data_IF_504599857430
#
_entry.id   IF_504599857430
#
_cell.length_a   1.000
_cell.length_b   1.000
_cell.length_c   1.000
_cell.angle_alpha   90.00
_cell.angle_beta   90.00
_cell.angle_gamma   90.00
#
_symmetry.space_group_name_H-M   'P 1'
#
loop_
_entity.id
_entity.type
_entity.pdbx_description
1 polymer ?
#
# COMPACT_ATOMS: atom_id res chain seq x y z
N UNK A 1 -4.32 -17.85 -9.48
CA UNK A 1 -3.69 -17.35 -8.88
C UNK A 1 -4.01 -15.91 -8.83
N UNK A 2 -4.44 -14.81 -7.72
CA UNK A 2 -4.98 -13.58 -7.86
C UNK A 2 -3.61 -12.82 -8.33
N UNK A 3 -3.91 -11.66 -8.92
CA UNK A 3 -2.73 -10.60 -9.33
C UNK A 3 -2.60 -9.74 -8.26
N UNK A 4 -1.40 -9.48 -7.55
CA UNK A 4 -0.95 -8.44 -6.82
C UNK A 4 -0.72 -7.36 -7.55
N UNK A 5 -0.96 -6.16 -7.07
CA UNK A 5 -0.55 -4.85 -7.89
C UNK A 5 0.12 -3.96 -6.20
N UNK A 6 0.85 -3.25 -6.59
CA UNK A 6 1.67 -2.61 -5.77
C UNK A 6 1.19 -0.98 -5.47
N UNK A 7 1.06 -0.54 -4.52
CA UNK A 7 0.87 1.22 -4.54
C UNK A 7 2.79 1.80 -4.55
N UNK A 8 3.07 2.11 -5.81
CA UNK A 8 4.49 2.28 -5.53
C UNK A 8 4.64 3.97 -5.46
N UNK A 9 3.95 4.59 -5.08
CA UNK A 9 3.57 6.30 -5.02
C UNK A 9 4.49 6.40 -4.03
N UNK A 10 5.18 5.82 -3.31
CA UNK A 10 6.44 5.86 -2.00
C UNK A 10 7.58 5.74 -3.10
N UNK A 11 8.20 5.43 -4.41
CA UNK A 11 9.00 5.39 -5.31
C UNK A 11 9.51 7.05 -5.80
N UNK A 12 8.59 7.63 -5.85
CA UNK A 12 8.90 9.04 -6.11
C UNK A 12 8.80 10.39 -4.99
N UNK A 13 9.06 9.48 -3.96
CA UNK A 13 8.90 10.39 -2.62
C UNK A 13 10.70 10.24 -1.73
N UNK A 14 11.11 11.34 -0.89
CA UNK A 14 11.71 11.14 -0.49
C UNK A 14 12.20 9.80 0.27
N UNK A 15 13.52 9.35 0.23
CA UNK A 15 13.61 8.13 0.61
C UNK A 15 14.25 7.79 1.99
N UNK A 16 12.69 7.84 3.44
CA UNK A 16 12.84 7.44 4.49
C UNK A 16 13.58 6.29 4.93
N UNK A 17 12.82 5.53 6.19
CA UNK A 17 13.31 4.10 6.52
C UNK A 17 12.09 3.64 6.54
N UNK A 18 11.21 3.78 6.21
CA UNK A 18 9.16 2.96 5.56
C UNK A 18 9.47 3.05 3.77
N UNK A 19 9.97 4.10 3.27
CA UNK A 19 10.31 3.94 2.09
C UNK A 19 11.49 2.67 1.58
N UNK A 20 12.62 2.78 2.55
CA UNK A 20 13.66 2.14 2.39
C UNK A 20 13.04 0.62 2.21
N UNK A 21 12.20 0.23 3.31
CA UNK A 21 11.42 -0.90 3.43
C UNK A 21 11.03 -1.60 2.06
N UNK A 22 10.09 -0.53 1.73
CA UNK A 22 9.48 -0.83 1.06
C UNK A 22 9.77 -0.56 -0.59
N UNK A 23 11.10 -0.32 -0.55
CA UNK A 23 11.54 -0.70 -2.10
C UNK A 23 11.98 -1.81 -1.88
N UNK A 24 13.10 -2.30 -0.84
CA UNK A 24 13.18 -3.48 -0.68
C UNK A 24 12.37 -4.79 -1.18
N UNK A 25 10.89 -4.37 -0.21
CA UNK A 25 10.25 -5.72 -0.24
C UNK A 25 10.27 -5.58 -1.83
N UNK A 26 9.62 -4.63 -2.03
CA UNK A 26 8.72 -4.58 -3.57
C UNK A 26 10.10 -5.07 -4.60
N UNK A 27 11.72 -4.65 -4.59
CA UNK A 27 12.14 -5.30 -5.26
C UNK A 27 12.11 -7.10 -5.41
N UNK A 28 12.40 -7.09 -3.79
CA UNK A 28 12.51 -8.58 -3.72
C UNK A 28 11.53 -9.58 -4.49
N UNK A 29 10.12 -8.97 -4.47
CA UNK A 29 8.54 -9.36 -5.15
C UNK A 29 8.33 -9.04 -6.38
N UNK A 30 9.38 -8.31 -7.26
CA UNK A 30 8.95 -7.39 -8.60
C UNK A 30 8.66 -8.43 -9.57
N UNK A 31 9.08 -9.81 -9.60
CA UNK A 31 8.76 -10.94 -10.43
C UNK A 31 7.13 -11.59 -10.25
N UNK A 32 6.36 -11.11 -9.06
CA UNK A 32 5.58 -11.68 -8.56
C UNK A 32 4.32 -10.59 -8.12
N UNK A 33 5.09 -9.42 -8.29
CA UNK A 33 3.69 -8.46 -8.21
C UNK A 33 3.69 -7.17 -9.23
N UNK A 34 2.87 -6.49 -9.85
CA UNK A 34 2.31 -5.62 -10.72
C UNK A 34 2.74 -4.12 -10.25
N UNK A 35 3.96 -3.78 -10.38
CA UNK A 35 3.88 -1.80 -9.31
C UNK A 35 3.40 -0.74 -10.80
N UNK A 36 2.35 -0.48 -9.60
CA UNK A 36 1.84 0.88 -10.53
C UNK A 36 2.71 2.08 -9.62
N UNK A 37 2.98 3.15 -10.57
CA UNK A 37 4.06 4.21 -10.14
C UNK A 37 3.34 5.53 -10.84
N UNK A 38 3.03 6.32 -10.40
CA UNK A 38 2.30 7.88 -10.73
C UNK A 38 3.82 7.94 -11.90
N UNK A 39 3.74 8.74 -12.65
CA UNK A 39 4.29 9.11 -13.87
C UNK A 39 5.40 10.49 -13.92
N UNK A 40 5.19 11.28 -12.61
CA UNK A 40 5.30 12.41 -11.80
C UNK A 40 5.55 12.17 -10.63
N UNK A 41 6.73 12.80 -9.72
CA UNK A 41 6.70 12.81 -8.44
C UNK A 41 5.47 13.89 -7.71
N UNK A 42 4.29 13.57 -7.78
CA UNK A 42 3.05 13.75 -7.17
C UNK A 42 3.41 14.26 -5.39
N UNK A 43 3.43 15.02 -5.03
CA UNK A 43 3.82 16.06 -3.26
C UNK A 43 2.33 16.50 -3.13
N UNK A 44 1.89 16.15 -2.29
CA UNK A 44 1.19 16.85 -1.67
C UNK A 44 -0.27 16.64 -2.37
N UNK A 45 -1.49 17.23 -2.23
CA UNK A 45 -2.88 16.87 -2.36
C UNK A 45 -2.97 15.99 -4.17
N UNK A 46 -2.07 16.40 -5.25
CA UNK A 46 -2.55 15.99 -6.05
C UNK A 46 -2.15 14.24 -6.48
N UNK A 47 -0.92 13.87 -5.08
CA UNK A 47 -0.32 12.89 -4.91
C UNK A 47 -1.73 12.01 -4.49
N UNK A 48 -2.79 12.60 -3.35
CA UNK A 48 -3.86 11.74 -3.03
C UNK A 48 -4.73 11.75 -3.80
N UNK A 49 -5.16 12.39 -4.83
CA UNK A 49 -6.28 12.21 -5.63
C UNK A 49 -5.76 11.36 -6.93
N UNK A 50 -4.46 11.42 -7.07
CA UNK A 50 -3.78 10.31 -8.05
C UNK A 50 -3.97 8.74 -7.06
N UNK A 51 -3.86 8.70 -5.93
CA UNK A 51 -3.83 7.43 -5.19
C UNK A 51 -5.28 6.94 -4.84
N UNK A 52 -6.25 8.11 -4.95
CA UNK A 52 -7.52 7.83 -4.52
C UNK A 52 -8.78 7.55 -6.02
N UNK A 53 -8.28 8.22 -7.39
CA UNK A 53 -8.66 8.20 -8.24
C UNK A 53 -8.11 7.00 -9.25
N UNK A 54 -6.82 7.79 -9.57
CA UNK A 54 -6.35 7.31 -10.71
C UNK A 54 -5.79 6.08 -10.42
N UNK A 55 -4.90 5.29 -9.41
CA UNK A 55 -4.72 4.24 -9.16
C UNK A 55 -6.14 3.27 -8.89
N UNK A 56 -7.49 3.23 -8.55
CA UNK A 56 -7.97 1.92 -8.82
C UNK A 56 -8.31 1.76 -10.42
N UNK A 57 -8.50 2.88 -10.95
CA UNK A 57 -8.85 2.64 -12.11
C UNK A 57 -7.91 2.17 -13.20
N UNK A 58 -6.70 1.67 -12.63
CA UNK A 58 -5.34 0.92 -13.33
C UNK A 58 -5.00 -0.55 -12.92
N UNK A 59 -5.88 -1.01 -11.70
CA UNK A 59 -6.09 -1.61 -11.39
C UNK A 59 -7.35 -2.98 -11.68
N UNK A 60 -7.23 -4.63 -12.05
CA UNK A 60 -8.57 -4.78 -12.27
C UNK A 60 -9.40 -5.06 -11.14
N UNK A 61 -10.65 -4.82 -11.12
CA UNK A 61 -11.55 -4.98 -9.81
C UNK A 61 -11.43 -6.33 -8.79
N UNK A 62 -10.87 -7.29 -9.09
CA UNK A 62 -10.64 -8.17 -8.21
C UNK A 62 -9.11 -8.35 -7.95
N UNK A 63 -7.97 -7.45 -7.80
CA UNK A 63 -6.44 -7.76 -8.16
C UNK A 63 -6.64 -7.54 -6.47
N UNK A 64 -5.28 -7.69 -6.27
CA UNK A 64 -5.53 -7.28 -4.52
C UNK A 64 -4.02 -6.34 -4.45
N UNK A 65 -5.01 -5.26 -4.40
CA UNK A 65 -3.98 -4.06 -3.84
C UNK A 65 -3.07 -3.92 -2.68
N UNK A 66 -1.47 -3.96 -2.73
CA UNK A 66 -0.78 -3.73 -1.80
C UNK A 66 -0.03 -2.31 -1.26
N UNK A 67 -0.27 -1.75 -0.60
CA UNK A 67 0.36 -0.18 -0.26
C UNK A 67 1.28 -0.47 0.94
N UNK A 68 2.98 -0.80 0.36
CA UNK A 68 3.88 -0.71 1.64
C UNK A 68 3.98 0.41 2.47
N UNK A 69 4.05 1.26 1.88
CA UNK A 69 4.39 2.89 2.38
C UNK A 69 3.35 3.54 1.76
N UNK A 70 2.40 4.32 3.28
CA UNK A 70 1.26 5.45 3.44
C UNK A 70 0.21 4.91 3.07
N UNK A 71 -1.21 5.34 3.13
CA UNK A 71 -2.26 5.18 2.91
C UNK A 71 -3.08 4.70 1.73
N UNK A 72 -3.99 3.86 1.78
CA UNK A 72 -4.28 3.07 0.60
C UNK A 72 -5.75 3.90 0.14
N UNK A 73 -6.05 3.76 -1.15
CA UNK A 73 -7.11 4.50 -1.59
C UNK A 73 -8.60 4.03 -0.81
N UNK A 74 -9.08 4.40 -0.66
CA UNK A 74 -10.85 4.19 -0.03
C UNK A 74 -11.92 3.50 -0.60
N UNK A 75 -11.84 3.21 -2.28
CA UNK A 75 -12.30 2.82 -3.27
C UNK A 75 -12.08 1.56 -3.37
N UNK A 76 -10.97 1.20 -2.71
CA UNK A 76 -10.39 -0.21 -3.21
C UNK A 76 -10.67 -1.30 -2.40
N UNK A 77 -11.49 -2.51 -1.75
CA UNK A 77 -12.12 -3.25 -0.98
C UNK A 77 -10.80 -4.20 -0.80
N UNK A 78 -10.40 -4.47 -1.98
CA UNK A 78 -9.55 -5.51 -1.69
C UNK A 78 -7.78 -4.95 -1.69
N UNK A 79 -7.35 -4.49 -0.80
CA UNK A 79 -6.40 -4.01 -0.47
C UNK A 79 -5.74 -4.21 1.08
N UNK A 80 -4.06 -4.44 1.26
CA UNK A 80 -3.23 -4.41 1.92
C UNK A 80 -2.93 -3.54 2.51
N UNK A 81 -3.13 -2.81 3.68
CA UNK A 81 -1.97 -1.41 3.65
C UNK A 81 -1.09 -1.78 4.54
N UNK A 82 0.17 -0.98 4.75
CA UNK A 82 0.96 -1.36 5.48
C UNK A 82 1.66 -0.14 6.45
N UNK A 83 1.33 0.05 7.48
CA UNK A 83 1.37 0.98 8.44
C UNK A 83 2.50 0.79 9.55
N UNK A 84 3.49 1.86 9.60
CA UNK A 84 4.64 1.60 9.43
C UNK A 84 5.05 1.84 11.50
N UNK A 85 4.13 3.18 11.55
CA UNK A 85 3.88 3.52 12.94
C UNK A 85 2.63 4.12 13.62
N UNK A 86 2.53 3.27 14.38
CA UNK A 86 0.68 3.22 14.81
C UNK A 86 0.70 4.04 16.10
N UNK A 87 2.15 4.73 16.65
CA UNK A 87 2.41 5.14 18.16
C UNK A 87 0.97 5.92 18.67
N UNK A 88 0.09 6.06 17.66
CA UNK A 88 -1.56 7.23 18.29
C UNK A 88 -2.44 6.16 18.59
N UNK A 89 -1.92 4.11 18.27
CA UNK A 89 -2.91 3.41 18.92
C UNK A 89 -2.22 2.56 20.30
N UNK A 90 -2.27 3.22 21.28
CA UNK A 90 -1.32 3.14 22.59
C UNK A 90 -1.12 1.37 22.54
N UNK A 91 0.05 1.44 22.80
CA UNK A 91 0.69 0.25 23.15
C UNK A 91 1.00 -1.00 22.68
N UNK A 92 2.38 -1.62 22.29
CA UNK A 92 3.33 -2.14 21.85
C UNK A 92 3.29 -3.40 21.47
N UNK A 93 3.43 -3.07 19.49
CA UNK A 93 3.21 -4.19 19.23
C UNK A 93 3.73 -4.09 17.44
N UNK A 94 4.77 -4.46 16.62
CA UNK A 94 5.32 -3.86 15.07
C UNK A 94 3.50 -4.66 14.87
N UNK A 95 2.80 -3.47 14.14
CA UNK A 95 1.38 -3.62 13.80
C UNK A 95 0.96 -3.79 12.07
N UNK A 96 1.42 -4.66 11.55
CA UNK A 96 0.75 -4.52 10.08
C UNK A 96 -0.61 -5.21 10.32
N UNK A 97 -1.12 -3.53 10.03
CA UNK A 97 -2.77 -3.91 9.97
C UNK A 97 -3.37 -3.51 8.40
N UNK A 98 -3.46 -5.28 8.24
CA UNK A 98 -4.12 -5.55 7.20
C UNK A 98 -5.53 -4.72 7.27
N UNK A 99 -5.81 -3.69 6.97
CA UNK A 99 -6.75 -2.89 6.50
C UNK A 99 -7.46 -3.97 5.29
N UNK A 100 -8.46 -4.44 5.46
CA UNK A 100 -9.34 -5.19 4.53
C UNK A 100 -10.68 -4.88 4.39
N UNK A 101 -10.97 -3.78 3.95
CA UNK A 101 -12.09 -3.18 3.86
C UNK A 101 -13.15 -4.26 2.80
N UNK A 102 -13.55 -5.26 3.32
CA UNK A 102 -13.68 -6.34 2.73
C UNK A 102 -14.53 -6.88 3.54
N UNK A 103 -15.74 -6.49 4.44
CA UNK A 103 -16.33 -7.28 5.51
C UNK A 103 -15.93 -8.66 5.97
N UNK A 104 -15.39 -8.63 7.31
CA UNK A 104 -15.26 -9.83 7.49
C UNK A 104 -13.87 -10.57 7.14
N UNK A 105 -12.54 -10.09 7.74
CA UNK A 105 -11.61 -10.23 8.02
C UNK A 105 -10.57 -9.77 8.63
N UNK A 106 -10.25 -8.70 9.69
CA UNK A 106 -9.23 -8.72 10.08
C UNK A 106 -8.30 -9.79 10.58
N UNK A 107 -7.48 -10.28 9.47
CA UNK A 107 -6.28 -11.31 9.97
C UNK A 107 -5.16 -11.24 10.73
N UNK A 108 -5.72 -11.07 12.27
CA UNK A 108 -4.22 -11.11 12.64
C UNK A 108 -3.25 -12.11 12.50
N UNK A 109 -1.77 -11.89 12.01
CA UNK A 109 -0.81 -12.36 11.93
C UNK A 109 0.21 -12.41 12.72
N UNK A 110 0.19 -12.90 13.67
CA UNK A 110 1.28 -12.82 15.03
C UNK A 110 2.09 -13.81 14.30
N UNK A 111 3.36 -13.35 14.06
CA UNK A 111 4.69 -13.58 13.69
C UNK A 111 5.45 -14.04 15.12
#
# INVERSE_FOLDING_TARGET
MGDIYVNARFMNQVVTGVQRYAWEITNHLRDRVHIIQPGKSFSGEAGHFWEQIVLPGRMPRNALLWSPAGAGPLLVSKQVVTLHDIAHLEHLTILVVLQCFSSRQVSWLRV
#
